data_IF_433493408715
#
_entry.id   IF_433493408715
#
_cell.length_a   1.000
_cell.length_b   1.000
_cell.length_c   1.000
_cell.angle_alpha   90.00
_cell.angle_beta   90.00
_cell.angle_gamma   90.00
#
_symmetry.space_group_name_H-M   'P 1'
#
loop_
_entity.id
_entity.type
_entity.pdbx_description
1 polymer ?
#
# COMPACT_ATOMS: atom_id res chain seq x y z
N UNK A 1 3.94 -38.73 -65.78
CA UNK A 1 5.25 -39.77 -66.28
C UNK A 1 5.63 -39.91 -65.03
N UNK A 2 5.63 -40.90 -64.10
CA UNK A 2 5.72 -42.32 -63.98
C UNK A 2 5.06 -43.02 -62.76
N UNK A 3 4.37 -44.19 -62.70
CA UNK A 3 4.18 -44.55 -60.83
C UNK A 3 5.64 -45.53 -60.68
N UNK A 4 5.47 -45.83 -59.69
CA UNK A 4 5.96 -47.01 -58.88
C UNK A 4 5.64 -47.25 -57.67
N UNK A 5 4.99 -48.44 -57.59
CA UNK A 5 4.54 -49.45 -56.76
C UNK A 5 5.48 -50.51 -56.58
N UNK A 6 4.81 -50.68 -54.83
CA UNK A 6 5.19 -51.96 -53.72
C UNK A 6 6.26 -52.58 -53.86
N UNK A 7 6.18 -53.04 -52.91
CA UNK A 7 6.42 -54.44 -51.86
C UNK A 7 7.13 -54.31 -50.90
N UNK A 8 6.04 -55.09 -49.62
CA UNK A 8 5.34 -56.16 -48.98
C UNK A 8 6.38 -56.75 -48.01
N UNK A 9 6.66 -56.56 -47.23
CA UNK A 9 6.80 -57.89 -46.39
C UNK A 9 6.23 -58.01 -44.92
N UNK A 10 5.54 -58.62 -44.72
CA UNK A 10 4.25 -59.41 -43.76
C UNK A 10 4.70 -59.71 -42.40
N UNK A 11 4.99 -59.57 -41.52
CA UNK A 11 5.59 -60.73 -40.41
C UNK A 11 4.12 -60.71 -39.15
N UNK A 12 3.84 -61.21 -38.38
CA UNK A 12 2.71 -61.59 -37.42
C UNK A 12 3.07 -61.72 -36.16
N UNK A 13 1.80 -60.98 -35.30
CA UNK A 13 1.35 -61.72 -33.92
C UNK A 13 2.01 -61.69 -32.84
N UNK A 14 1.57 -60.63 -31.63
CA UNK A 14 1.95 -60.96 -30.42
C UNK A 14 0.65 -60.09 -29.92
N UNK A 15 -0.29 -60.89 -29.69
CA UNK A 15 -1.64 -60.22 -28.94
C UNK A 15 -1.44 -60.13 -27.46
N UNK A 16 -1.48 -58.83 -26.58
CA UNK A 16 -1.91 -58.59 -25.14
C UNK A 16 -2.81 -57.62 -25.40
N UNK A 17 -4.32 -57.76 -24.78
CA UNK A 17 -5.23 -56.56 -24.59
C UNK A 17 -4.67 -55.67 -23.52
N UNK A 18 -5.23 -54.65 -23.96
CA UNK A 18 -5.29 -53.51 -23.17
C UNK A 18 -6.11 -52.00 -23.44
N UNK A 19 -7.31 -52.57 -23.26
CA UNK A 19 -8.70 -51.20 -23.17
C UNK A 19 -8.21 -50.43 -24.30
N UNK A 20 -9.10 -49.19 -25.18
CA UNK A 20 -9.88 -48.60 -25.44
C UNK A 20 -10.39 -47.52 -24.15
N UNK A 21 -9.50 -46.67 -24.42
CA UNK A 21 -10.00 -45.08 -23.54
C UNK A 21 -9.68 -43.99 -24.58
N UNK A 22 -10.48 -43.15 -24.93
CA UNK A 22 -10.24 -42.16 -26.03
C UNK A 22 -9.54 -41.22 -25.93
N UNK A 23 -8.82 -40.90 -26.70
CA UNK A 23 -8.24 -39.44 -26.59
C UNK A 23 -8.77 -38.33 -25.70
N UNK A 24 -8.76 -38.53 -24.71
CA UNK A 24 -9.08 -37.04 -24.06
C UNK A 24 -7.42 -36.01 -23.60
N UNK A 25 -7.96 -35.00 -24.67
CA UNK A 25 -7.02 -33.86 -24.34
C UNK A 25 -7.17 -33.76 -22.89
N UNK A 26 -6.01 -33.71 -22.31
CA UNK A 26 -6.12 -33.01 -20.72
C UNK A 26 -6.18 -31.88 -20.67
N UNK A 27 -7.23 -31.07 -21.19
CA UNK A 27 -7.25 -29.98 -20.30
C UNK A 27 -7.28 -29.74 -19.01
N UNK A 28 -5.74 -28.67 -18.49
CA UNK A 28 -5.62 -28.12 -17.20
C UNK A 28 -6.87 -27.63 -16.88
N UNK A 29 -8.14 -27.51 -16.97
CA UNK A 29 -9.11 -27.47 -15.94
C UNK A 29 -8.96 -27.89 -14.36
N UNK A 30 -8.93 -27.14 -13.94
CA UNK A 30 -8.83 -27.19 -12.10
C UNK A 30 -7.50 -27.62 -11.89
N UNK A 31 -6.07 -27.00 -11.40
CA UNK A 31 -5.90 -26.52 -10.32
C UNK A 31 -6.02 -24.84 -10.32
N UNK A 32 -6.72 -24.54 -10.54
CA UNK A 32 -7.14 -22.80 -9.48
C UNK A 32 -7.24 -23.25 -8.46
N UNK A 33 -6.07 -23.43 -7.48
CA UNK A 33 -6.06 -23.54 -6.46
C UNK A 33 -6.40 -22.08 -5.38
N UNK A 34 -7.86 -22.52 -5.80
CA UNK A 34 -8.60 -20.92 -4.28
C UNK A 34 -8.32 -21.22 -3.36
N UNK A 35 -6.94 -20.35 -3.53
CA UNK A 35 -6.29 -19.79 -2.17
C UNK A 35 -7.21 -18.38 -2.19
N UNK A 36 -8.21 -19.04 -0.91
CA UNK A 36 -9.10 -18.04 -0.03
C UNK A 36 -7.91 -16.55 0.36
N UNK A 37 -8.46 -15.36 -0.19
CA UNK A 37 -7.60 -14.92 0.19
C UNK A 37 -7.62 -14.17 1.72
N UNK A 38 -5.94 -14.30 2.20
CA UNK A 38 -4.90 -14.24 3.10
C UNK A 38 -6.08 -14.15 4.28
N UNK A 39 -6.93 -14.66 4.96
CA UNK A 39 -8.19 -14.02 6.22
C UNK A 39 -7.23 -14.10 7.48
N UNK A 40 -6.79 -12.98 7.42
CA UNK A 40 -6.01 -12.10 8.27
C UNK A 40 -6.57 -10.56 8.24
N UNK A 41 -8.22 -10.45 7.47
CA UNK A 41 -8.82 -9.60 7.83
C UNK A 41 -8.60 -9.47 9.28
N UNK A 42 -8.83 -8.39 10.35
CA UNK A 42 -8.12 -8.51 12.13
C UNK A 42 -9.84 -9.38 12.16
N UNK A 43 -9.47 -10.28 12.48
CA UNK A 43 -10.65 -11.19 13.43
C UNK A 43 -11.29 -10.47 14.33
N UNK A 44 -12.71 -9.85 14.49
CA UNK A 44 -13.49 -9.41 15.24
C UNK A 44 -12.89 -8.24 16.11
N UNK A 45 -12.11 -7.18 15.20
CA UNK A 45 -12.26 -6.22 16.27
C UNK A 45 -13.79 -5.40 16.62
N UNK A 46 -14.32 -5.30 17.78
CA UNK A 46 -15.52 -4.87 17.45
C UNK A 46 -15.09 -3.76 17.62
N UNK A 47 -15.12 -2.50 16.45
CA UNK A 47 -15.05 -1.10 15.93
C UNK A 47 -16.46 -0.52 17.03
N UNK A 48 -16.11 -0.02 18.35
CA UNK A 48 -17.03 0.55 18.86
C UNK A 48 -16.43 1.45 20.09
N UNK A 49 -17.03 2.52 20.62
CA UNK A 49 -16.46 3.11 21.48
C UNK A 49 -16.22 4.81 21.19
N UNK A 50 -15.29 5.17 21.76
CA UNK A 50 -14.81 6.32 21.06
C UNK A 50 -13.89 6.40 20.14
N UNK A 51 -13.82 7.36 19.27
CA UNK A 51 -12.78 7.18 17.90
C UNK A 51 -13.35 9.05 17.23
N UNK A 52 -12.18 9.58 16.57
CA UNK A 52 -11.88 10.31 15.63
C UNK A 52 -12.84 9.89 14.42
N UNK A 53 -13.57 10.74 13.72
CA UNK A 53 -14.07 10.33 12.34
C UNK A 53 -13.70 11.46 11.50
N UNK A 54 -12.78 11.13 10.62
CA UNK A 54 -12.47 11.82 8.89
C UNK A 54 -13.08 11.10 7.65
N UNK A 55 -13.68 12.67 7.10
CA UNK A 55 -14.23 11.95 5.73
C UNK A 55 -13.62 12.91 4.87
N UNK A 56 -13.07 12.16 3.66
CA UNK A 56 -12.12 12.40 2.76
C UNK A 56 -13.30 12.01 1.41
N UNK A 57 -13.69 13.09 0.93
CA UNK A 57 -15.36 13.59 0.31
C UNK A 57 -14.73 14.00 -1.28
N UNK A 58 -14.86 13.19 -2.31
CA UNK A 58 -15.06 13.37 -3.69
C UNK A 58 -15.83 14.28 -4.03
N UNK A 59 -15.55 15.26 -4.64
CA UNK A 59 -16.01 16.29 -5.29
C UNK A 59 -16.06 16.62 -6.54
N UNK A 60 -16.83 17.03 -7.50
CA UNK A 60 -16.98 17.09 -9.07
C UNK A 60 -16.31 18.45 -9.39
N UNK A 61 -17.00 20.04 -8.39
CA UNK A 61 -16.94 21.28 -8.37
C UNK A 61 -15.84 21.39 -7.43
N UNK A 62 -14.30 22.49 -7.76
CA UNK A 62 -14.01 22.53 -6.66
C UNK A 62 -13.86 23.40 -5.90
N UNK A 63 -14.04 23.48 -4.53
CA UNK A 63 -14.20 23.98 -3.36
C UNK A 63 -13.10 25.42 -3.79
N UNK A 64 -14.00 26.72 -3.56
CA UNK A 64 -12.95 28.43 -3.27
C UNK A 64 -13.07 29.10 -2.11
N UNK A 65 -13.56 28.62 -1.22
CA UNK A 65 -14.00 28.98 0.16
C UNK A 65 -12.90 28.52 0.65
N UNK A 66 -12.04 29.72 1.59
CA UNK A 66 -11.12 29.28 2.33
C UNK A 66 -11.89 28.25 3.58
N UNK A 67 -11.27 26.98 4.45
CA UNK A 67 -11.47 26.24 4.98
C UNK A 67 -10.95 25.98 6.17
N UNK A 68 -9.53 26.53 6.53
CA UNK A 68 -8.64 26.72 7.21
C UNK A 68 -9.11 26.16 8.90
N UNK A 69 -9.16 25.42 9.46
CA UNK A 69 -9.16 24.95 10.95
C UNK A 69 -10.85 24.81 11.37
N UNK A 70 -11.14 24.25 10.13
CA UNK A 70 -12.73 23.52 10.23
C UNK A 70 -12.38 22.56 10.89
N UNK A 71 -13.86 22.61 12.09
CA UNK A 71 -14.33 21.56 12.89
C UNK A 71 -15.45 20.39 12.44
N UNK A 72 -15.13 19.94 10.87
CA UNK A 72 -16.38 19.63 10.13
C UNK A 72 -15.82 18.17 10.01
N UNK A 73 -14.40 18.17 10.30
CA UNK A 73 -13.43 16.30 9.95
C UNK A 73 -13.60 15.47 8.78
N UNK A 74 -13.63 16.83 7.55
CA UNK A 74 -13.95 16.65 6.27
C UNK A 74 -12.78 17.26 5.84
N UNK A 75 -12.33 16.57 4.55
CA UNK A 75 -11.29 17.33 3.65
C UNK A 75 -12.29 16.63 2.19
N UNK A 76 -12.08 17.98 1.52
CA UNK A 76 -12.79 17.47 0.01
C UNK A 76 -11.60 17.54 -1.00
N UNK A 77 -11.77 16.45 -1.51
CA UNK A 77 -10.96 16.13 -2.47
C UNK A 77 -11.29 16.12 -4.34
N UNK A 78 -10.91 16.31 -5.19
CA UNK A 78 -11.28 16.24 -6.19
C UNK A 78 -11.43 14.90 -6.74
N UNK A 79 -12.91 14.48 -7.49
CA UNK A 79 -13.50 13.56 -7.42
C UNK A 79 -12.83 12.18 -8.60
N UNK A 80 -12.04 12.81 -9.13
CA UNK A 80 -11.27 12.17 -10.40
C UNK A 80 -12.05 11.97 -11.46
N UNK A 81 -11.91 10.93 -12.67
CA UNK A 81 -12.92 10.71 -13.66
C UNK A 81 -12.75 8.81 -13.54
N UNK A 82 -13.58 8.80 -13.35
CA UNK A 82 -14.14 6.52 -13.87
C UNK A 82 -13.35 6.40 -14.82
N UNK A 83 -13.07 7.16 -16.47
CA UNK A 83 -12.65 6.52 -17.62
C UNK A 83 -11.37 7.88 -17.84
N UNK A 84 -10.90 8.32 -16.81
CA UNK A 84 -9.94 9.00 -17.50
C UNK A 84 -8.30 8.23 -17.07
N UNK A 85 -7.29 8.37 -18.20
CA UNK A 85 -5.97 7.98 -17.37
C UNK A 85 -5.58 8.95 -16.18
N UNK A 86 -6.12 9.62 -15.97
CA UNK A 86 -5.65 10.72 -14.97
C UNK A 86 -6.69 10.89 -13.85
N UNK A 87 -6.08 10.03 -13.17
CA UNK A 87 -6.60 10.61 -11.18
C UNK A 87 -6.19 12.02 -10.96
N UNK A 88 -6.99 12.65 -9.71
CA UNK A 88 -6.81 13.45 -9.31
C UNK A 88 -6.35 13.56 -8.01
N UNK A 89 -5.04 13.36 -7.99
CA UNK A 89 -3.72 13.59 -6.79
C UNK A 89 -4.49 14.94 -6.06
N UNK A 90 -4.40 14.59 -4.56
CA UNK A 90 -4.19 15.66 -3.53
C UNK A 90 -3.12 15.12 -2.23
N UNK A 91 -2.70 16.09 -1.90
CA UNK A 91 -0.94 15.83 -1.34
C UNK A 91 -1.88 16.34 0.22
N UNK A 92 -1.99 15.30 1.37
CA UNK A 92 -2.82 15.77 2.64
C UNK A 92 -1.63 15.62 3.47
N UNK A 93 -0.81 17.22 3.63
CA UNK A 93 0.19 16.88 4.77
C UNK A 93 -0.27 16.64 6.66
N UNK A 94 0.52 16.04 6.69
CA UNK A 94 0.64 15.67 8.11
C UNK A 94 1.45 16.33 9.10
N UNK A 95 0.41 16.61 10.14
CA UNK A 95 1.44 17.55 10.97
C UNK A 95 1.36 17.17 12.64
N UNK A 96 2.19 16.86 13.60
CA UNK A 96 2.48 16.14 14.76
C UNK A 96 1.60 16.98 15.90
N UNK A 97 0.65 16.50 16.45
CA UNK A 97 -0.56 17.06 17.37
C UNK A 97 0.55 17.37 18.33
N UNK A 98 1.67 16.65 18.41
CA UNK A 98 2.63 17.07 19.80
C UNK A 98 3.13 18.42 20.15
N UNK A 99 3.15 19.18 18.48
CA UNK A 99 3.59 20.17 18.37
C UNK A 99 2.64 21.42 18.25
N UNK A 100 1.63 20.92 18.69
CA UNK A 100 0.34 21.73 18.07
C UNK A 100 0.07 22.98 19.27
N UNK A 101 -0.35 24.15 19.19
CA UNK A 101 -0.72 24.86 20.00
C UNK A 101 -2.08 24.92 20.85
N UNK A 102 -2.74 23.98 20.03
CA UNK A 102 -3.79 22.97 20.65
C UNK A 102 -3.88 22.15 21.47
N UNK A 103 -4.23 22.14 22.25
CA UNK A 103 -3.47 21.04 23.58
C UNK A 103 -5.08 20.11 23.25
N UNK A 104 -5.88 20.05 22.68
CA UNK A 104 -7.20 20.25 23.18
C UNK A 104 -7.91 18.77 22.38
N UNK A 105 -7.07 18.78 21.52
CA UNK A 105 -7.04 17.89 20.01
C UNK A 105 -6.38 17.27 19.60
N UNK A 106 -6.05 15.54 19.71
CA UNK A 106 -5.41 14.98 19.15
C UNK A 106 -5.18 14.37 17.90
N UNK A 107 -6.79 14.82 16.84
CA UNK A 107 -7.02 14.86 15.45
C UNK A 107 -7.40 15.94 14.90
N UNK A 108 -7.03 16.80 13.96
CA UNK A 108 -7.74 17.77 13.44
C UNK A 108 -7.19 17.86 12.15
N UNK A 109 -8.57 18.33 11.31
CA UNK A 109 -8.68 18.95 9.71
C UNK A 109 -7.88 20.06 10.10
N UNK A 110 -6.62 20.83 9.44
CA UNK A 110 -5.85 22.28 9.51
C UNK A 110 -6.54 22.39 8.09
N UNK A 111 -6.25 21.99 7.10
CA UNK A 111 -6.93 22.44 5.82
C UNK A 111 -8.12 21.30 4.91
N UNK A 112 -8.68 22.01 5.13
CA UNK A 112 -10.42 21.03 4.44
C UNK A 112 -10.10 21.04 3.06
N UNK A 113 -9.78 22.00 2.30
CA UNK A 113 -9.94 22.43 0.86
C UNK A 113 -8.71 21.64 -0.31
N UNK A 114 -8.67 19.90 -0.60
CA UNK A 114 -8.07 18.80 -1.03
C UNK A 114 -7.92 19.39 -2.50
N UNK A 115 -8.97 20.55 -2.82
CA UNK A 115 -9.46 20.48 -4.53
C UNK A 115 -8.50 21.31 -5.37
N UNK A 116 -7.45 21.87 -4.61
CA UNK A 116 -6.31 23.20 -5.10
C UNK A 116 -5.22 21.83 -5.52
N UNK A 117 -5.28 21.17 -4.85
CA UNK A 117 -4.07 19.63 -4.54
C UNK A 117 -3.75 19.35 -3.21
N UNK A 118 -3.51 20.29 -2.48
CA UNK A 118 -3.41 20.11 -1.40
C UNK A 118 -4.41 20.05 0.05
N UNK A 119 -4.31 19.82 0.66
CA UNK A 119 -4.87 19.51 2.20
C UNK A 119 -4.01 19.42 3.70
N UNK A 120 -4.25 19.61 4.21
CA UNK A 120 -3.58 19.31 5.88
C UNK A 120 -4.80 19.14 6.85
N UNK A 121 -3.67 17.85 7.79
CA UNK A 121 -4.54 16.87 9.01
C UNK A 121 -3.28 17.01 9.83
N UNK A 122 -3.97 16.73 11.01
CA UNK A 122 -3.09 17.25 12.45
C UNK A 122 -3.53 15.73 13.25
N UNK A 123 -2.41 15.01 13.37
CA UNK A 123 -2.57 13.73 14.09
C UNK A 123 -1.61 13.31 15.21
N UNK A 124 -1.41 12.61 15.96
CA UNK A 124 -0.41 12.65 17.11
C UNK A 124 0.73 11.32 16.15
N UNK A 125 2.32 11.01 16.89
CA UNK A 125 2.97 10.36 16.80
C UNK A 125 2.59 8.90 16.56
N UNK A 126 2.58 7.78 15.89
CA UNK A 126 2.22 6.64 16.15
C UNK A 126 2.34 5.51 17.61
N UNK A 127 4.07 5.95 18.22
CA UNK A 127 4.13 5.65 19.46
C UNK A 127 5.08 4.42 19.20
N UNK A 128 5.97 4.35 17.79
CA UNK A 128 6.46 2.95 17.72
C UNK A 128 8.41 3.61 17.29
N UNK A 129 9.06 2.91 17.24
CA UNK A 129 10.22 3.23 16.48
C UNK A 129 10.75 2.65 15.06
N UNK A 130 11.78 3.46 14.54
CA UNK A 130 11.82 2.56 13.32
C UNK A 130 12.47 0.85 13.09
N UNK A 131 12.23 0.23 12.62
CA UNK A 131 12.68 -0.97 12.39
C UNK A 131 13.00 -1.70 11.19
N UNK A 132 13.68 -3.23 10.96
CA UNK A 132 13.89 -3.51 9.99
C UNK A 132 13.01 -4.91 9.70
N UNK A 133 12.77 -4.74 8.42
CA UNK A 133 11.03 -5.86 8.07
C UNK A 133 11.96 -7.14 8.15
N UNK A 134 11.37 -8.23 8.11
CA UNK A 134 9.64 -8.12 9.38
C UNK A 134 10.50 -8.04 10.28
N UNK A 135 9.81 -7.78 11.69
CA UNK A 135 10.36 -7.69 12.71
C UNK A 135 10.07 -9.07 13.50
N UNK A 136 10.93 -9.41 14.81
CA UNK A 136 10.73 -10.48 15.41
C UNK A 136 9.47 -10.74 16.41
N UNK A 137 9.25 -9.68 16.91
CA UNK A 137 8.14 -9.53 18.13
C UNK A 137 7.37 -8.51 17.32
N UNK A 138 6.52 -8.46 17.81
CA UNK A 138 5.33 -7.24 17.72
C UNK A 138 5.73 -5.83 18.04
N UNK A 139 5.10 -5.14 16.94
CA UNK A 139 5.14 -3.61 17.09
C UNK A 139 3.86 -3.04 17.13
N UNK A 140 3.96 -2.30 18.40
CA UNK A 140 2.30 -1.62 18.44
C UNK A 140 2.05 -0.42 18.53
N UNK A 141 1.39 0.52 17.22
CA UNK A 141 1.33 1.54 17.72
C UNK A 141 0.11 2.24 18.72
N UNK A 142 0.11 3.02 19.12
CA UNK A 142 -0.55 3.67 19.92
C UNK A 142 -2.20 3.92 19.47
N UNK A 143 -2.66 4.19 18.56
CA UNK A 143 -3.57 4.53 17.97
C UNK A 143 -3.94 3.39 16.60
N UNK A 144 -4.76 3.20 16.09
CA UNK A 144 -5.31 2.61 15.14
C UNK A 144 -6.20 3.38 13.99
N UNK A 145 -6.04 2.71 12.48
CA UNK A 145 -6.63 3.63 11.76
C UNK A 145 -7.07 2.55 10.68
N UNK A 146 -8.58 2.66 10.65
CA UNK A 146 -9.80 2.30 9.90
C UNK A 146 -10.45 2.96 8.32
N UNK A 147 -10.30 2.22 7.59
CA UNK A 147 -11.00 3.04 6.50
C UNK A 147 -11.83 2.33 5.41
N UNK A 148 -13.01 2.64 5.12
CA UNK A 148 -13.97 1.73 4.44
C UNK A 148 -14.77 2.83 3.17
N UNK A 149 -14.85 2.58 2.02
CA UNK A 149 -15.42 3.04 1.37
C UNK A 149 -16.71 3.67 1.26
N UNK A 150 -17.59 3.95 0.88
CA UNK A 150 -19.08 4.87 0.94
C UNK A 150 -19.20 5.38 -0.25
N UNK A 151 -20.72 5.81 -0.56
CA UNK A 151 -21.15 6.81 -1.61
C UNK A 151 -21.51 5.13 -2.88
N UNK A 152 -21.04 6.41 -3.91
CA UNK A 152 -21.57 5.22 -5.40
C UNK A 152 -20.65 4.65 -6.01
N UNK A 153 -21.09 2.72 -5.83
CA UNK A 153 -20.09 2.54 -6.25
C UNK A 153 -19.15 2.50 -7.83
N UNK A 154 -18.48 1.46 -7.80
CA UNK A 154 -17.26 2.25 -9.07
C UNK A 154 -16.28 2.77 -8.60
N UNK A 155 -16.30 3.12 -7.94
CA UNK A 155 -14.91 4.23 -7.56
C UNK A 155 -13.68 3.90 -6.20
N UNK A 156 -12.61 4.05 -6.46
CA UNK A 156 -11.41 3.66 -5.30
C UNK A 156 -10.61 4.81 -4.89
N UNK A 157 -9.61 4.91 -3.96
CA UNK A 157 -8.66 5.57 -4.01
C UNK A 157 -7.29 5.05 -3.39
N UNK A 158 -6.26 5.14 -4.22
CA UNK A 158 -4.74 4.92 -3.79
C UNK A 158 -4.36 5.86 -2.55
N UNK A 159 -3.74 5.20 -1.12
CA UNK A 159 -3.19 6.24 -0.69
C UNK A 159 -1.75 5.34 -0.28
N UNK A 160 -0.75 6.73 -0.26
CA UNK A 160 0.56 6.05 -0.09
C UNK A 160 1.20 7.78 0.63
N UNK A 161 2.07 6.97 1.72
CA UNK A 161 2.27 8.07 2.55
C UNK A 161 3.96 8.14 2.10
N UNK A 162 3.75 9.26 1.71
CA UNK A 162 5.22 9.80 1.28
C UNK A 162 6.08 10.94 2.35
N UNK A 163 7.30 11.09 2.04
CA UNK A 163 8.18 12.11 2.69
C UNK A 163 9.50 12.14 2.46
N UNK A 164 9.94 13.48 2.87
CA UNK A 164 11.54 13.60 2.63
C UNK A 164 11.93 13.22 3.71
N UNK A 165 13.21 12.54 3.31
CA UNK A 165 14.58 11.74 4.07
C UNK A 165 15.24 12.55 4.23
N UNK A 166 15.71 13.28 5.34
CA UNK A 166 16.52 14.10 5.85
C UNK A 166 17.68 13.36 6.65
N UNK A 167 17.27 12.48 7.14
CA UNK A 167 18.55 11.80 7.88
C UNK A 167 19.01 10.18 7.40
N UNK A 168 19.41 10.60 6.28
CA UNK A 168 19.92 9.12 5.24
C UNK A 168 21.23 8.43 6.45
N UNK A 169 22.03 9.13 7.11
CA UNK A 169 22.87 8.22 8.07
C UNK A 169 22.35 7.00 9.03
N UNK A 170 20.81 7.41 9.72
CA UNK A 170 20.72 6.97 11.27
C UNK A 170 19.82 5.85 10.26
N UNK A 171 19.34 6.13 8.99
CA UNK A 171 18.30 5.22 8.43
C UNK A 171 18.79 3.96 7.96
N UNK A 172 20.51 4.09 7.56
CA UNK A 172 21.74 3.46 6.89
C UNK A 172 22.33 2.67 8.19
N UNK A 173 22.18 3.12 9.06
CA UNK A 173 22.98 2.53 10.55
C UNK A 173 22.23 1.59 10.95
N UNK A 174 20.97 1.35 10.31
CA UNK A 174 19.91 0.06 11.22
C UNK A 174 20.02 -0.91 10.21
N UNK A 175 21.03 -0.84 9.02
CA UNK A 175 21.27 -2.02 8.01
C UNK A 175 22.53 -2.51 8.45
N UNK A 176 22.93 -3.79 8.15
CA UNK A 176 24.45 -4.46 7.75
C UNK A 176 25.59 -3.14 6.99
N UNK A 177 26.53 -3.65 7.00
CA UNK A 177 27.46 -3.00 6.65
C UNK A 177 27.92 -3.57 5.04
N UNK A 178 27.80 -2.43 4.06
CA UNK A 178 28.10 -2.67 2.91
C UNK A 178 28.70 -1.52 2.32
N UNK A 179 29.06 -2.04 1.22
CA UNK A 179 30.12 -0.57 0.28
C UNK A 179 29.31 0.06 -0.68
N UNK A 180 27.83 0.05 -0.76
CA UNK A 180 27.23 1.04 -1.27
C UNK A 180 25.48 0.02 -0.68
N UNK A 181 24.97 1.44 -0.27
CA UNK A 181 23.46 1.08 0.11
C UNK A 181 22.77 2.37 -0.92
N UNK A 182 21.57 2.17 -1.55
CA UNK A 182 20.33 2.84 -2.32
C UNK A 182 19.06 2.44 -1.79
N UNK A 183 18.45 3.67 -1.98
CA UNK A 183 17.13 3.72 -1.13
C UNK A 183 16.58 3.74 -2.79
N UNK A 184 15.79 2.17 -3.00
CA UNK A 184 14.91 2.76 -4.13
C UNK A 184 13.19 2.64 -4.43
N UNK A 185 12.74 3.53 -3.40
CA UNK A 185 11.75 4.04 -3.24
C UNK A 185 10.98 4.85 -4.39
N UNK A 186 9.81 4.61 -5.07
CA UNK A 186 9.00 5.92 -5.74
C UNK A 186 9.66 7.17 -5.39
N UNK A 187 9.37 7.95 -6.14
CA UNK A 187 9.00 9.41 -5.72
C UNK A 187 8.28 9.71 -6.23
N UNK A 188 7.24 11.12 -5.48
CA UNK A 188 6.71 11.74 -6.32
C UNK A 188 7.36 12.61 -6.76
N UNK A 189 7.02 12.39 -7.97
CA UNK A 189 7.05 13.59 -9.58
C UNK A 189 6.82 15.12 -9.32
N UNK A 190 6.47 15.70 -8.28
CA UNK A 190 6.10 16.94 -7.77
C UNK A 190 6.86 17.72 -6.43
N UNK A 191 6.72 16.85 -5.62
CA UNK A 191 7.56 17.21 -4.18
C UNK A 191 9.30 16.66 -4.37
N UNK A 192 9.03 15.39 -4.90
CA UNK A 192 10.86 14.64 -5.33
C UNK A 192 10.52 13.74 -3.52
N UNK A 193 9.75 14.17 -3.00
CA UNK A 193 9.23 13.02 -1.35
C UNK A 193 9.98 11.55 -1.56
N UNK A 194 10.11 10.70 -1.39
CA UNK A 194 10.15 9.29 -1.32
C UNK A 194 9.19 8.82 -0.58
N UNK A 195 8.43 8.06 -1.27
CA UNK A 195 6.73 7.05 -1.24
C UNK A 195 7.03 5.63 -0.70
N UNK A 196 6.60 5.58 0.14
CA UNK A 196 6.56 4.05 0.77
C UNK A 196 6.20 3.26 -0.29
N UNK A 197 6.61 2.25 -0.03
CA UNK A 197 6.38 0.81 -0.62
C UNK A 197 5.27 0.06 -0.77
N UNK A 198 4.88 0.36 0.75
CA UNK A 198 2.98 -0.04 0.87
C UNK A 198 2.56 1.09 1.03
N UNK A 199 1.24 0.55 0.40
CA UNK A 199 -0.26 1.78 0.22
C UNK A 199 -2.04 1.36 0.53
N UNK A 200 -2.45 1.93 0.98
CA UNK A 200 -3.95 1.45 0.80
C UNK A 200 -4.62 1.78 -0.30
N UNK A 201 -4.66 0.32 -1.13
CA UNK A 201 -5.24 0.16 -2.76
C UNK A 201 -6.75 0.36 -2.87
N UNK A 202 -6.96 -0.53 -4.27
CA UNK A 202 -8.01 -0.59 -4.68
C UNK A 202 -8.96 -1.81 -3.74
N UNK A 203 -7.64 -2.75 -3.25
CA UNK A 203 -8.52 -3.72 -2.32
C UNK A 203 -9.19 -3.43 -0.86
N UNK A 204 -8.64 -2.61 -0.47
CA UNK A 204 -9.48 -1.49 0.61
C UNK A 204 -10.11 -0.43 0.21
N UNK A 205 -10.28 -0.14 -1.06
CA UNK A 205 -10.98 1.23 -1.52
C UNK A 205 -11.72 1.03 -1.98
N UNK A 206 -11.50 0.23 -2.98
CA UNK A 206 -13.09 0.37 -3.98
C UNK A 206 -14.31 -0.32 -3.60
N UNK A 207 -15.14 0.85 -3.78
CA UNK A 207 -16.68 0.89 -3.32
C UNK A 207 -17.50 -0.19 -4.12
N UNK A 208 -17.28 -1.31 -4.00
CA UNK A 208 -18.55 -2.51 -4.64
C UNK A 208 -20.15 -2.02 -4.04
N UNK A 209 -21.19 -2.46 -4.40
CA UNK A 209 -22.15 -2.87 -4.04
C UNK A 209 -22.73 -3.09 -2.53
N UNK A 210 -23.62 -2.47 -2.13
CA UNK A 210 -23.92 -2.68 -1.19
C UNK A 210 -23.24 -2.19 0.00
N UNK A 211 -23.05 -2.92 1.41
CA UNK A 211 -22.91 -2.56 2.91
C UNK A 211 -20.79 -2.81 2.90
N UNK A 212 -20.41 -2.24 3.20
CA UNK A 212 -18.95 -1.89 3.03
C UNK A 212 -18.75 -2.32 4.72
N UNK A 213 -17.23 -3.10 4.95
CA UNK A 213 -16.72 -3.16 6.26
C UNK A 213 -15.35 -2.30 6.47
N UNK A 214 -14.86 -1.83 7.19
CA UNK A 214 -13.77 -1.15 8.22
C UNK A 214 -12.69 -2.43 7.79
N UNK A 215 -11.80 -1.83 6.92
CA UNK A 215 -10.31 -2.39 6.98
C UNK A 215 -9.26 -1.54 7.99
N UNK A 216 -8.29 -2.55 8.95
CA UNK A 216 -7.10 -1.74 9.33
C UNK A 216 -6.20 -1.43 8.63
N UNK A 217 -5.65 0.09 8.59
CA UNK A 217 -4.65 0.23 7.39
C UNK A 217 -3.87 1.55 8.32
N UNK A 218 -3.57 0.88 9.40
CA UNK A 218 -2.54 1.83 10.37
C UNK A 218 -1.30 2.01 10.35
N UNK A 219 -0.67 0.40 9.87
CA UNK A 219 1.10 0.12 9.28
C UNK A 219 1.41 1.35 8.04
N UNK A 220 -0.17 1.16 7.24
CA UNK A 220 -0.23 1.98 5.83
C UNK A 220 0.19 3.74 5.71
N UNK A 221 -1.01 3.80 6.86
CA UNK A 221 -1.32 5.29 6.94
C UNK A 221 -0.05 6.01 8.00
N UNK A 222 0.37 5.37 8.67
CA UNK A 222 1.50 6.03 9.93
C UNK A 222 2.86 5.88 9.68
N UNK A 223 3.63 5.26 8.71
CA UNK A 223 4.75 4.89 8.53
C UNK A 223 4.67 4.79 6.58
N UNK A 224 6.56 4.94 5.95
CA UNK A 224 6.79 4.98 5.07
C UNK A 224 7.93 3.21 5.27
N UNK A 225 7.73 2.63 4.55
CA UNK A 225 8.61 1.64 4.31
C UNK A 225 9.46 1.73 3.45
N UNK A 226 10.88 1.84 3.48
CA UNK A 226 11.70 2.29 3.01
C UNK A 226 12.17 0.97 2.51
N UNK A 227 12.93 0.82 0.62
CA UNK A 227 13.44 -0.39 0.02
C UNK A 227 14.51 -0.17 -0.16
N UNK A 228 15.71 -0.62 0.32
CA UNK A 228 16.93 -0.43 0.66
C UNK A 228 17.91 -1.23 -0.31
N UNK A 229 18.37 -1.09 -1.55
CA UNK A 229 18.91 -1.96 -2.33
C UNK A 229 21.03 -2.56 -1.70
N UNK A 230 21.33 -2.94 -0.74
CA UNK A 230 22.30 -2.83 -0.09
C UNK A 230 22.88 -3.77 -1.60
N UNK A 231 24.77 -3.23 -1.90
CA UNK A 231 25.49 -3.81 -2.42
C UNK A 231 26.84 -4.27 -2.10
N UNK A 232 27.43 -5.57 -1.61
CA UNK A 232 28.69 -5.88 -0.95
C UNK A 232 29.65 -6.75 -1.96
N UNK A 233 30.85 -5.80 -1.88
CA UNK A 233 31.66 -6.33 -3.52
C UNK A 233 32.71 -7.40 -2.82
N UNK A 234 32.35 -8.63 -2.85
CA UNK A 234 32.59 -9.46 -1.75
C UNK A 234 33.89 -10.13 -2.74
N UNK A 235 34.49 -9.54 -3.80
CA UNK A 235 35.43 -10.03 -4.28
C UNK A 235 36.65 -9.09 -5.36
N UNK A 236 36.39 -7.92 -4.53
CA UNK A 236 37.07 -6.36 -4.64
C UNK A 236 37.26 -6.42 -6.35
N UNK A 237 36.38 -6.06 -6.58
CA UNK A 237 36.45 -6.02 -8.65
C UNK A 237 35.64 -4.93 -9.28
N UNK A 238 35.46 -4.32 -7.85
CA UNK A 238 34.43 -2.84 -8.34
C UNK A 238 33.13 -3.30 -8.92
N UNK A 239 32.73 -4.24 -9.44
CA UNK A 239 31.67 -4.69 -10.44
C UNK A 239 30.73 -5.61 -9.40
N UNK A 240 29.28 -5.08 -9.89
CA UNK A 240 28.37 -5.83 -9.25
C UNK A 240 27.72 -7.50 -9.75
N UNK A 241 28.27 -7.99 -9.45
CA UNK A 241 28.30 -9.66 -9.49
C UNK A 241 26.88 -10.52 -8.97
N UNK A 242 26.41 -11.21 -9.42
CA UNK A 242 25.55 -11.89 -8.94
C UNK A 242 25.00 -12.49 -7.78
N UNK A 243 24.42 -12.41 -6.75
CA UNK A 243 24.20 -12.42 -5.58
C UNK A 243 25.04 -11.37 -4.89
N UNK A 244 25.28 -10.34 -5.31
CA UNK A 244 25.96 -9.38 -4.34
C UNK A 244 25.00 -8.35 -3.77
N UNK A 245 23.81 -8.19 -4.27
CA UNK A 245 22.86 -7.17 -3.93
C UNK A 245 21.69 -7.96 -3.54
N UNK A 246 21.26 -7.33 -1.92
CA UNK A 246 20.40 -7.76 -1.30
C UNK A 246 19.47 -6.63 -0.57
N UNK A 247 18.08 -6.79 -1.05
CA UNK A 247 16.59 -5.85 -0.68
C UNK A 247 16.76 -5.90 1.09
N UNK A 248 16.93 -4.98 1.55
CA UNK A 248 16.14 -4.47 2.76
C UNK A 248 14.68 -3.69 2.51
N UNK A 249 14.18 -3.72 3.71
CA UNK A 249 13.07 -3.06 4.07
C UNK A 249 12.70 -2.44 5.22
N UNK A 250 13.06 -0.80 5.12
CA UNK A 250 12.97 -0.30 6.89
C UNK A 250 11.68 0.29 7.25
N UNK A 251 10.98 0.10 8.18
CA UNK A 251 9.62 0.89 8.31
C UNK A 251 9.57 2.36 8.95
N UNK A 252 9.68 3.06 8.92
CA UNK A 252 10.11 4.46 9.70
C UNK A 252 8.91 5.16 9.52
N UNK A 253 8.26 5.22 11.49
CA UNK A 253 7.10 6.21 11.85
C UNK A 253 6.81 7.35 10.99
N UNK A 254 5.96 7.85 10.56
CA UNK A 254 5.56 9.24 10.53
C UNK A 254 6.27 9.95 11.64
N UNK A 255 6.68 11.19 11.81
CA UNK A 255 7.32 12.01 12.51
C UNK A 255 8.42 11.75 13.57
N UNK A 256 9.11 10.72 12.45
CA UNK A 256 10.11 9.93 12.93
C UNK A 256 11.47 11.22 12.46
N UNK A 257 12.73 11.29 12.97
CA UNK A 257 13.48 12.58 12.99
C UNK A 257 14.46 12.25 11.59
N UNK A 258 14.40 10.57 10.89
CA UNK A 258 14.62 10.63 9.62
C UNK A 258 13.63 11.22 8.78
N UNK A 259 12.75 11.38 8.73
CA UNK A 259 12.02 11.76 7.73
C UNK A 259 11.37 13.41 8.11
N UNK A 260 10.70 14.30 6.76
CA UNK A 260 10.21 15.26 7.13
C UNK A 260 8.99 15.63 6.60
N UNK A 261 8.12 16.32 6.32
CA UNK A 261 7.37 16.54 5.23
C UNK A 261 6.30 15.83 4.74
N UNK A 262 5.58 15.06 5.92
CA UNK A 262 5.34 14.00 5.56
C UNK A 262 3.97 14.47 5.32
N UNK A 263 3.75 13.56 4.03
CA UNK A 263 1.97 13.32 3.51
C UNK A 263 1.25 12.20 2.84
N UNK A 264 -0.30 12.16 3.25
CA UNK A 264 -0.89 11.11 2.27
C UNK A 264 -1.01 11.69 1.04
N UNK A 265 -0.32 10.93 0.07
CA UNK A 265 -0.65 11.17 -1.62
C UNK A 265 -2.00 10.39 -2.12
N UNK A 266 -2.84 11.20 -1.99
CA UNK A 266 -4.26 10.51 -2.09
C UNK A 266 -4.93 10.84 -3.54
N UNK A 267 -4.64 9.42 -4.50
CA UNK A 267 -4.80 9.43 -5.98
C UNK A 267 -6.64 9.17 -5.95
N UNK A 268 -7.33 9.87 -5.92
CA UNK A 268 -8.55 9.77 -6.38
C UNK A 268 -9.26 9.11 -7.75
N UNK A 269 -10.04 7.60 -7.60
CA UNK A 269 -10.50 7.60 -8.93
C UNK A 269 -11.62 7.33 -8.60
N UNK A 270 -12.68 8.33 -8.79
CA UNK A 270 -13.78 8.21 -8.85
C UNK A 270 -14.61 7.71 -7.57
N UNK A 271 -13.63 7.90 -6.39
CA UNK A 271 -14.51 7.68 -5.00
C UNK A 271 -14.82 8.66 -4.43
N UNK A 272 -16.24 8.21 -3.96
CA UNK A 272 -17.04 9.86 -3.31
C UNK A 272 -16.91 9.55 -1.92
N UNK A 273 -16.59 8.91 -1.18
CA UNK A 273 -16.52 8.84 0.26
C UNK A 273 -15.65 8.07 0.64
N UNK A 274 -14.57 8.49 1.13
CA UNK A 274 -13.21 7.70 2.13
C UNK A 274 -14.10 7.89 3.21
N UNK A 275 -14.28 6.86 4.21
CA UNK A 275 -14.52 7.46 5.75
C UNK A 275 -13.45 6.49 6.43
N UNK A 276 -12.65 7.32 7.19
CA UNK A 276 -11.45 6.56 8.24
C UNK A 276 -11.67 7.25 9.89
N UNK A 277 -11.59 6.30 10.20
CA UNK A 277 -11.76 5.97 11.96
C UNK A 277 -10.68 5.65 12.67
N UNK A 278 -10.32 6.95 13.58
CA UNK A 278 -8.44 6.86 14.34
C UNK A 278 -9.32 6.19 15.80
N UNK A 279 -9.34 5.19 16.83
CA UNK A 279 -9.09 4.47 17.94
C UNK A 279 -7.92 5.04 18.51
N UNK A 280 -8.26 4.88 19.99
CA UNK A 280 -7.36 5.29 20.84
C UNK A 280 -6.54 4.15 21.67
N UNK A 281 -7.10 3.20 20.48
CA UNK A 281 -6.22 1.50 20.59
C UNK A 281 -5.11 0.73 19.64
N UNK A 282 -4.25 0.49 20.51
CA UNK A 282 -2.95 0.13 19.21
C UNK A 282 -3.64 -0.91 18.04
N UNK A 283 -2.62 -1.19 17.27
CA UNK A 283 -2.35 -2.26 16.80
C UNK A 283 -0.76 -3.15 16.35
N UNK A 284 -1.27 -4.25 16.09
CA UNK A 284 0.29 -4.35 15.53
C UNK A 284 0.69 -4.39 14.09
N UNK A 285 1.55 -3.59 14.01
CA UNK A 285 2.52 -3.06 12.71
C UNK A 285 3.31 -3.87 12.20
N UNK A 286 3.88 -4.39 12.96
CA UNK A 286 5.43 -5.68 12.82
C UNK A 286 5.50 -6.39 11.28
N UNK A 287 4.46 -6.82 10.90
CA UNK A 287 4.27 -7.53 9.72
C UNK A 287 4.32 -6.62 8.25
N UNK A 288 4.53 -7.39 6.86
CA UNK A 288 4.74 -6.65 5.82
C UNK A 288 3.43 -7.02 5.20
N UNK A 289 2.71 -6.18 4.46
CA UNK A 289 2.00 -7.05 3.30
C UNK A 289 2.40 -7.38 1.97
N UNK A 290 3.43 -7.22 2.12
CA UNK A 290 4.53 -7.00 0.95
C UNK A 290 4.53 -8.84 0.40
N UNK A 291 3.55 -9.87 0.39
CA UNK A 291 3.75 -11.17 0.13
C UNK A 291 2.97 -11.03 -0.80
N UNK A 292 2.36 -10.00 -1.05
CA UNK A 292 1.53 -9.37 -2.42
C UNK A 292 1.80 -8.62 -3.61
N UNK A 293 3.26 -9.37 -3.77
CA UNK A 293 4.05 -9.09 -4.88
C UNK A 293 3.70 -7.90 -6.24
N UNK A 294 3.90 -7.06 -5.87
CA UNK A 294 3.99 -5.78 -6.98
C UNK A 294 4.97 -6.29 -7.67
#
# INVERSE_FOLDING_TARGET
MKKFRLFSVLLLSGLLAVSCSDDEIISSTDDAMNVKGSETFAKDVALSGAHYNLNIIGVQNPKTAVMDGSNGHVIFVGLGSKNAEDFVTTRIYLYDSELSTDSDADFRVLDANGTDGEASFELPKPGYDAYVLPSSEPVMSDYSIYVRPLGKPGGWSTITTCADLINQTDLFGMLPAADQKTVKNVTDGVTGAYCSVEQVGADVTLRTKGKTTFANVTAELTSIVFKIEIWIDANDNDVVDEGEVTIYYVRVPIFDDMIDGEYWKYDNNGLKLLQCRFYPFGTDVSLSDLTSGW
#
